data_IF_943176600617
#
_entry.id   IF_943176600617
#
_cell.length_a   1.000
_cell.length_b   1.000
_cell.length_c   1.000
_cell.angle_alpha   90.00
_cell.angle_beta   90.00
_cell.angle_gamma   90.00
#
_symmetry.space_group_name_H-M   'P 1'
#
loop_
_entity.id
_entity.type
_entity.pdbx_description
1 polymer ?
#
# COMPACT_ATOMS: atom_id res chain seq x y z
N UNK A 1 -0.54 11.24 -2.32
CA UNK A 1 -0.98 10.77 -3.15
C UNK A 1 -1.05 9.39 -3.18
N UNK A 2 -1.32 8.59 -2.73
CA UNK A 2 -1.36 6.96 -2.81
C UNK A 2 -1.93 6.68 -4.01
N UNK A 3 -1.53 6.08 -4.70
CA UNK A 3 -1.44 5.01 -5.95
C UNK A 3 -2.93 4.16 -5.97
N UNK A 4 -3.90 3.96 -5.18
CA UNK A 4 -4.93 3.63 -4.81
C UNK A 4 -5.77 4.46 -5.30
N UNK A 5 -5.99 5.39 -5.75
CA UNK A 5 -6.68 6.93 -6.15
C UNK A 5 -6.42 6.59 -7.55
N UNK A 6 -5.65 5.63 -8.32
CA UNK A 6 -5.29 5.54 -9.62
C UNK A 6 -5.23 4.23 -9.94
N UNK A 7 -5.46 3.12 -8.93
CA UNK A 7 -5.55 1.51 -9.52
C UNK A 7 -7.02 1.07 -10.10
N UNK A 8 -6.54 1.09 -11.38
CA UNK A 8 -7.06 0.54 -12.47
C UNK A 8 -7.70 -0.75 -12.49
N UNK A 9 -8.92 -1.22 -11.03
CA UNK A 9 -9.33 -2.31 -10.36
C UNK A 9 -10.56 -2.74 -11.14
N UNK A 10 -10.45 -2.23 -12.94
CA UNK A 10 -11.68 -2.51 -13.23
C UNK A 10 -11.47 -2.59 -15.03
N UNK A 11 -11.58 -3.26 -15.90
CA UNK A 11 -11.43 -2.66 -17.29
C UNK A 11 -12.14 -0.77 -17.91
N UNK A 12 -12.87 -1.05 -16.52
CA UNK A 12 -13.13 0.51 -17.28
C UNK A 12 -12.44 1.75 -16.90
N UNK A 13 -11.81 1.51 -15.88
CA UNK A 13 -10.95 2.51 -15.48
C UNK A 13 -9.35 2.34 -16.10
N UNK A 14 -9.47 0.81 -16.64
CA UNK A 14 -8.02 0.94 -17.43
C UNK A 14 -8.06 1.31 -19.14
N UNK A 15 -9.35 1.63 -19.54
CA UNK A 15 -9.60 1.80 -20.49
C UNK A 15 -9.54 3.51 -20.51
N UNK A 16 -10.31 3.79 -19.44
CA UNK A 16 -9.85 5.49 -18.77
C UNK A 16 -8.52 6.04 -18.63
N UNK A 17 -7.89 5.30 -18.67
CA UNK A 17 -6.65 5.86 -18.20
C UNK A 17 -5.46 5.08 -19.22
N UNK A 18 -5.76 4.19 -19.95
CA UNK A 18 -4.81 4.32 -21.25
C UNK A 18 -5.27 5.16 -22.31
N UNK A 19 -7.14 5.28 -22.54
CA UNK A 19 -7.25 6.63 -23.57
C UNK A 19 -6.30 8.31 -23.15
N UNK A 20 -6.51 8.69 -21.93
CA UNK A 20 -5.77 9.31 -21.44
C UNK A 20 -4.60 9.45 -21.22
N UNK A 21 -4.03 8.73 -20.99
CA UNK A 21 -1.94 8.75 -21.52
C UNK A 21 -1.56 8.47 -22.86
N UNK A 22 -2.39 7.39 -23.34
CA UNK A 22 -1.82 7.44 -24.76
C UNK A 22 -1.97 8.23 -26.01
N UNK A 23 -0.55 8.93 -26.09
CA UNK A 23 -0.22 9.54 -27.64
C UNK A 23 -1.06 8.72 -28.77
N UNK A 24 -0.98 7.44 -29.40
CA UNK A 24 -2.10 6.63 -30.02
C UNK A 24 -2.77 5.24 -29.54
N UNK A 25 -4.22 5.85 -29.16
CA UNK A 25 -5.15 4.52 -28.80
C UNK A 25 -4.80 3.42 -29.48
N UNK A 26 -4.94 3.42 -30.89
CA UNK A 26 -4.78 2.85 -31.70
C UNK A 26 -4.00 1.61 -31.77
N UNK A 27 -2.56 1.84 -31.21
CA UNK A 27 -1.32 0.73 -30.75
C UNK A 27 -1.63 0.22 -29.76
N UNK A 28 -2.14 1.03 -28.48
CA UNK A 28 -2.57 0.19 -27.24
C UNK A 28 -3.69 -1.13 -27.81
N UNK A 29 -4.46 -0.45 -28.68
CA UNK A 29 -5.40 -1.51 -29.14
C UNK A 29 -4.76 -2.76 -29.99
N UNK A 30 -4.22 -2.78 -31.12
CA UNK A 30 -3.49 -3.71 -31.68
C UNK A 30 -2.78 -4.41 -30.75
N UNK A 31 -2.33 -3.83 -29.43
CA UNK A 31 -1.34 -4.59 -28.73
C UNK A 31 -2.58 -5.68 -28.01
N UNK A 32 -3.42 -4.94 -27.29
CA UNK A 32 -4.28 -6.06 -26.67
C UNK A 32 -5.34 -6.49 -27.38
N UNK A 33 -5.33 -6.43 -28.60
CA UNK A 33 -5.72 -7.22 -29.47
C UNK A 33 -5.06 -8.81 -30.12
N UNK A 34 -3.51 -8.40 -30.14
CA UNK A 34 -2.87 -9.26 -30.35
C UNK A 34 -2.80 -10.45 -29.21
N UNK A 35 -2.71 -9.56 -28.07
CA UNK A 35 -3.06 -10.85 -26.83
C UNK A 35 -4.07 -11.64 -26.67
N UNK A 36 -5.36 -10.85 -27.07
CA UNK A 36 -5.91 -12.22 -26.98
C UNK A 36 -6.02 -13.18 -28.13
N UNK A 37 -5.66 -12.57 -29.28
CA UNK A 37 -5.69 -13.18 -30.58
C UNK A 37 -6.74 -12.97 -31.60
N UNK A 38 -7.57 -11.73 -31.20
CA UNK A 38 -8.55 -11.34 -32.07
C UNK A 38 -7.04 -10.46 -32.92
N UNK A 39 -8.33 -10.23 -34.17
CA UNK A 39 -7.63 -9.85 -35.84
C UNK A 39 -8.03 -8.23 -35.02
N UNK A 40 -6.60 -7.68 -34.94
CA UNK A 40 -6.87 -6.11 -34.66
C UNK A 40 -6.96 -5.23 -36.03
N UNK A 41 -7.98 -4.01 -35.47
CA UNK A 41 -8.48 -3.24 -36.38
C UNK A 41 -7.49 -2.50 -37.63
N UNK A 42 -7.51 -2.87 -38.83
CA UNK A 42 -6.29 -2.35 -39.82
C UNK A 42 -5.97 -0.88 -39.54
N UNK A 43 -5.55 0.03 -39.78
CA UNK A 43 -5.06 1.49 -39.77
C UNK A 43 -6.24 2.42 -40.44
N UNK A 44 -7.10 1.72 -41.43
CA UNK A 44 -7.91 2.01 -42.13
C UNK A 44 -9.55 2.44 -41.40
N UNK A 45 -9.66 0.98 -40.77
CA UNK A 45 -10.58 0.50 -39.81
C UNK A 45 -10.78 1.41 -38.68
N UNK A 46 -9.77 1.90 -38.29
CA UNK A 46 -9.03 3.00 -37.00
C UNK A 46 -9.52 4.01 -37.25
N UNK A 47 -9.23 4.47 -38.22
CA UNK A 47 -9.34 6.16 -38.90
C UNK A 47 -11.02 6.14 -39.43
N UNK A 48 -11.89 5.09 -39.56
CA UNK A 48 -12.84 4.96 -39.72
C UNK A 48 -14.11 4.62 -38.75
N UNK A 49 -13.01 4.38 -37.50
CA UNK A 49 -14.54 4.16 -36.29
C UNK A 49 -13.44 5.57 -35.72
N UNK A 50 -12.62 5.91 -35.61
CA UNK A 50 -12.49 7.16 -34.75
C UNK A 50 -12.18 7.30 -33.15
N UNK A 51 -13.07 8.38 -32.85
CA UNK A 51 -13.32 8.21 -31.17
C UNK A 51 -14.43 6.65 -30.59
N UNK A 52 -14.76 6.08 -31.80
CA UNK A 52 -15.44 5.12 -31.27
C UNK A 52 -14.69 3.69 -30.69
N UNK A 53 -13.33 3.68 -30.53
CA UNK A 53 -12.67 2.31 -30.68
C UNK A 53 -12.94 1.97 -28.68
N UNK A 54 -13.81 2.97 -27.74
CA UNK A 54 -13.26 2.59 -26.99
C UNK A 54 -14.09 1.41 -26.31
N UNK A 55 -15.66 0.81 -26.39
CA UNK A 55 -15.99 0.33 -26.24
C UNK A 55 -15.36 -1.30 -26.61
N UNK A 56 -14.66 -1.49 -27.50
CA UNK A 56 -14.07 -2.79 -28.45
C UNK A 56 -12.71 -2.78 -27.39
N UNK A 57 -12.16 -1.43 -27.66
CA UNK A 57 -11.27 -1.62 -26.28
C UNK A 57 -11.47 -2.16 -25.06
N UNK A 58 -12.59 -1.92 -24.35
CA UNK A 58 -12.68 -2.40 -23.14
C UNK A 58 -13.29 -3.82 -23.14
N UNK A 59 -13.68 -4.36 -24.64
CA UNK A 59 -13.73 -5.92 -24.27
C UNK A 59 -12.86 -6.64 -24.74
N UNK A 60 -11.77 -6.19 -25.37
CA UNK A 60 -10.41 -6.18 -25.40
C UNK A 60 -9.45 -6.77 -23.93
N UNK A 61 -9.69 -5.69 -23.38
CA UNK A 61 -9.15 -5.52 -21.95
C UNK A 61 -9.44 -6.52 -21.24
N UNK A 62 -10.97 -6.81 -20.77
CA UNK A 62 -11.51 -7.77 -20.35
C UNK A 62 -10.90 -9.36 -20.88
N UNK A 63 -10.84 -9.35 -22.41
CA UNK A 63 -10.31 -10.93 -22.12
C UNK A 63 -9.01 -11.17 -22.06
N UNK A 64 -8.28 -9.72 -22.05
CA UNK A 64 -7.13 -10.11 -22.31
C UNK A 64 -6.62 -10.10 -20.61
N UNK A 65 -7.61 -9.50 -19.59
CA UNK A 65 -7.03 -10.15 -18.41
C UNK A 65 -7.47 -11.75 -17.66
N UNK A 66 -8.64 -12.02 -18.60
CA UNK A 66 -8.97 -13.98 -18.49
C UNK A 66 -7.52 -14.38 -19.13
N UNK A 67 -7.28 -14.03 -19.98
CA UNK A 67 -5.90 -14.77 -20.50
C UNK A 67 -4.79 -14.69 -19.59
N UNK A 68 -4.94 -13.44 -18.77
CA UNK A 68 -3.15 -13.31 -18.03
C UNK A 68 -3.68 -14.22 -17.04
N UNK A 69 -4.95 -14.44 -16.34
CA UNK A 69 -4.90 -15.01 -15.15
C UNK A 69 -5.50 -16.31 -15.69
N UNK A 70 -5.35 -17.00 -16.91
CA UNK A 70 -5.23 -18.43 -17.47
C UNK A 70 -3.65 -18.53 -17.38
N UNK A 71 -2.77 -17.81 -18.05
CA UNK A 71 -1.43 -18.18 -18.04
C UNK A 71 -0.56 -18.25 -16.23
N UNK A 72 -1.41 -17.16 -15.50
CA UNK A 72 -1.01 -16.89 -14.22
C UNK A 72 -1.19 -18.18 -13.93
N UNK A 73 -2.35 -19.31 -13.91
CA UNK A 73 -2.62 -20.32 -12.94
C UNK A 73 -2.01 -21.61 -13.19
N UNK A 74 -1.58 -21.58 -14.91
CA UNK A 74 -0.84 -22.17 -15.84
C UNK A 74 0.65 -22.35 -15.21
N UNK A 75 1.57 -21.39 -15.02
CA UNK A 75 3.00 -21.06 -15.26
C UNK A 75 3.47 -20.84 -13.81
N UNK A 76 2.13 -20.34 -13.06
CA UNK A 76 2.78 -19.55 -11.71
C UNK A 76 1.78 -19.96 -10.55
N UNK A 77 2.13 -21.34 -10.44
CA UNK A 77 1.07 -22.54 -9.44
C UNK A 77 2.12 -22.18 -8.25
N UNK A 78 1.34 -22.79 -7.00
CA UNK A 78 1.41 -22.66 -5.66
C UNK A 78 2.61 -23.38 -6.03
N UNK A 79 3.98 -22.95 -4.72
CA UNK A 79 5.10 -23.42 -4.81
C UNK A 79 5.12 -25.06 -3.95
N UNK A 80 4.07 -25.44 -3.31
CA UNK A 80 3.86 -26.22 -2.16
C UNK A 80 2.49 -27.48 -3.30
N UNK A 81 3.66 -28.72 -2.82
CA UNK A 81 2.62 -29.67 -3.46
C UNK A 81 1.19 -29.63 -1.78
N UNK A 82 0.38 -30.93 -2.91
CA UNK A 82 -0.87 -30.97 -2.24
C UNK A 82 -1.30 -31.62 -0.99
N UNK A 83 -0.30 -31.40 -0.28
CA UNK A 83 -0.57 -32.29 0.75
C UNK A 83 -0.15 -30.79 2.53
N UNK A 84 -0.13 -29.60 1.56
CA UNK A 84 0.61 -28.55 2.99
C UNK A 84 -0.62 -27.77 2.64
N UNK A 85 -1.54 -28.15 4.06
CA UNK A 85 -2.87 -27.76 4.50
C UNK A 85 -3.35 -26.06 4.23
N UNK A 86 -2.44 -25.51 4.22
CA UNK A 86 -2.90 -23.82 4.63
C UNK A 86 -2.48 -23.26 3.57
N UNK A 87 -2.79 -23.08 2.24
CA UNK A 87 -2.19 -22.04 1.39
C UNK A 87 -3.14 -20.92 0.88
N UNK A 88 -2.79 -19.50 1.48
CA UNK A 88 -4.04 -18.26 0.26
C UNK A 88 -3.59 -18.03 -0.64
N UNK A 89 -4.29 -17.98 -1.44
CA UNK A 89 -4.26 -17.29 -3.08
C UNK A 89 -4.54 -16.24 -3.31
N UNK A 90 -3.81 -15.58 -3.51
CA UNK A 90 -4.31 -14.12 -4.45
C UNK A 90 -4.70 -13.47 -5.44
N UNK A 91 -4.86 -13.09 -6.44
CA UNK A 91 -5.26 -12.26 -7.11
C UNK A 91 -5.71 -11.26 -7.70
N UNK A 92 -4.32 -10.54 -8.30
CA UNK A 92 -4.80 -8.60 -8.38
C UNK A 92 -4.36 -8.96 -9.83
N UNK A 93 -5.10 -8.67 -10.77
CA UNK A 93 -5.11 -7.99 -11.64
C UNK A 93 -4.75 -6.36 -11.79
N UNK A 94 -4.12 -5.58 -12.51
CA UNK A 94 -3.71 -4.12 -12.28
C UNK A 94 -2.88 -4.06 -13.73
N UNK A 95 -2.87 -2.54 -13.95
CA UNK A 95 -1.92 -1.62 -14.88
C UNK A 95 -1.27 -0.97 -14.32
N UNK A 96 -0.07 -0.75 -14.23
CA UNK A 96 1.21 -0.53 -13.39
C UNK A 96 1.97 0.44 -14.88
N UNK A 97 2.48 1.30 -14.57
CA UNK A 97 3.45 2.17 -14.99
C UNK A 97 4.66 1.31 -15.17
N UNK A 98 5.36 1.57 -16.63
CA UNK A 98 6.35 0.66 -16.61
C UNK A 98 7.38 0.95 -15.28
N UNK A 99 8.52 -0.52 -14.75
CA UNK A 99 9.31 0.25 -13.70
C UNK A 99 10.00 1.23 -14.72
N UNK A 100 10.86 2.46 -13.49
CA UNK A 100 11.83 3.12 -14.05
C UNK A 100 13.21 2.23 -14.19
N UNK A 101 14.47 3.11 -14.48
CA UNK A 101 15.62 2.49 -14.26
C UNK A 101 16.66 2.68 -15.64
N UNK A 102 17.35 2.08 -15.17
CA UNK A 102 18.34 1.56 -16.54
C UNK A 102 18.06 0.00 -16.41
N UNK A 103 18.68 -0.87 -17.44
CA UNK A 103 18.85 -2.38 -17.03
C UNK A 103 19.64 -2.65 -16.18
N UNK A 104 20.39 -2.17 -15.33
CA UNK A 104 21.24 -2.49 -14.29
C UNK A 104 20.65 -2.17 -13.04
N UNK A 105 20.22 -1.12 -12.88
CA UNK A 105 19.67 -0.04 -11.74
C UNK A 105 17.85 -0.07 -11.34
N UNK A 106 16.78 -1.16 -12.30
CA UNK A 106 16.18 -1.04 -11.88
C UNK A 106 15.19 -0.43 -10.53
N UNK A 107 14.65 0.71 -11.18
CA UNK A 107 14.06 1.55 -9.69
C UNK A 107 12.28 1.08 -9.82
N UNK A 108 11.86 0.55 -8.82
CA UNK A 108 10.64 0.07 -8.26
C UNK A 108 9.61 1.49 -7.85
N UNK A 109 8.88 2.11 -8.73
CA UNK A 109 8.17 3.53 -8.21
C UNK A 109 7.43 2.72 -6.71
N UNK A 110 8.16 3.67 -5.67
CA UNK A 110 7.43 3.55 -4.40
C UNK A 110 5.88 3.14 -3.79
N UNK A 111 4.92 3.79 -4.81
CA UNK A 111 3.53 3.44 -5.34
C UNK A 111 3.37 1.67 -5.05
N UNK A 112 4.24 1.26 -5.85
CA UNK A 112 4.25 -0.11 -6.42
C UNK A 112 3.80 -1.06 -4.79
N UNK A 113 4.91 -0.43 -4.20
CA UNK A 113 5.63 -1.40 -3.34
C UNK A 113 4.29 -1.42 -1.82
N UNK A 114 3.65 -0.09 -1.65
CA UNK A 114 2.53 0.22 -1.13
C UNK A 114 1.55 -0.15 -1.48
N UNK A 115 1.16 -0.20 -2.60
CA UNK A 115 -0.22 -1.30 -3.24
C UNK A 115 -0.39 -2.85 -2.94
N UNK A 116 1.19 -3.44 -3.38
CA UNK A 116 0.91 -4.56 -2.78
C UNK A 116 0.77 -4.85 -1.52
N UNK A 117 1.02 -4.06 -0.09
CA UNK A 117 0.70 -4.28 0.50
C UNK A 117 0.05 -3.89 1.49
N UNK A 118 -1.05 -3.39 0.78
CA UNK A 118 -2.75 -2.93 1.33
C UNK A 118 -3.29 -3.98 0.77
N UNK A 119 -2.89 -4.29 -0.54
CA UNK A 119 -3.80 -5.55 -1.10
C UNK A 119 -3.17 -7.36 0.11
N UNK A 120 -2.41 -7.62 0.62
CA UNK A 120 -1.80 -8.31 1.25
C UNK A 120 -3.01 -8.01 2.82
N UNK A 121 -2.48 -7.18 3.66
CA UNK A 121 -3.50 -6.27 4.55
C UNK A 121 -5.21 -7.12 3.91
N UNK A 122 -5.78 -6.46 3.04
CA UNK A 122 -6.99 -6.65 2.75
C UNK A 122 -7.01 -8.12 2.81
N UNK A 123 -6.58 -9.40 2.17
CA UNK A 123 -6.78 -10.49 2.05
C UNK A 123 -6.08 -11.43 3.61
N UNK A 124 -6.07 -10.57 4.22
CA UNK A 124 -5.23 -10.96 5.53
C UNK A 124 -4.01 -11.98 5.44
N UNK A 125 -3.37 -11.41 4.74
CA UNK A 125 -1.90 -12.06 5.01
C UNK A 125 -1.21 -10.77 5.53
N UNK A 126 0.02 -11.31 6.28
CA UNK A 126 1.10 -10.21 6.79
C UNK A 126 1.75 -9.33 5.80
N UNK A 127 1.81 -7.89 5.91
CA UNK A 127 2.44 -7.31 5.21
C UNK A 127 3.79 -7.03 5.82
N UNK A 128 4.11 -7.71 7.05
CA UNK A 128 5.48 -7.72 7.81
C UNK A 128 5.99 -9.07 7.52
N UNK A 129 7.54 -9.26 7.74
CA UNK A 129 7.87 -10.35 8.24
C UNK A 129 9.57 -10.32 8.90
N UNK A 130 9.38 -11.13 9.57
CA UNK A 130 11.05 -10.71 10.81
C UNK A 130 11.96 -11.38 9.97
N UNK A 131 12.92 -10.77 9.77
CA UNK A 131 14.01 -11.30 9.29
C UNK A 131 14.71 -11.88 10.53
N UNK A 132 16.19 -12.73 9.99
CA UNK A 132 16.96 -13.46 10.82
C UNK A 132 17.80 -12.65 11.74
N UNK A 133 17.95 -11.12 11.74
CA UNK A 133 18.43 -10.33 12.20
C UNK A 133 17.65 -9.55 13.39
N UNK A 134 16.39 -9.86 13.45
CA UNK A 134 14.84 -9.65 14.03
C UNK A 134 14.73 -8.53 13.62
N UNK A 135 14.98 -7.97 12.57
CA UNK A 135 14.70 -6.37 11.39
C UNK A 135 13.14 -6.97 11.05
N UNK A 136 12.15 -6.00 11.15
CA UNK A 136 10.78 -6.44 10.68
C UNK A 136 10.89 -5.56 9.01
N UNK A 137 11.21 -6.96 7.86
CA UNK A 137 10.89 -5.78 6.73
C UNK A 137 9.63 -6.30 5.67
N UNK A 138 9.72 -5.02 4.86
CA UNK A 138 8.55 -5.12 4.23
C UNK A 138 8.07 -6.20 3.34
N UNK A 139 7.28 -6.81 3.03
CA UNK A 139 6.46 -8.22 2.50
C UNK A 139 6.58 -7.34 0.90
N UNK A 140 5.65 -5.86 1.14
CA UNK A 140 5.18 -5.83 -0.22
C UNK A 140 6.27 -4.77 -1.15
N UNK A 141 7.61 -4.62 -0.46
CA UNK A 141 8.74 -3.98 -0.74
C UNK A 141 9.39 -5.05 -1.27
N UNK A 142 10.09 -5.86 -0.82
CA UNK A 142 10.24 -7.33 -1.03
C UNK A 142 9.48 -8.03 -2.64
N UNK A 143 8.40 -8.15 -2.41
CA UNK A 143 7.48 -8.62 -3.62
C UNK A 143 7.55 -7.52 -4.88
N UNK A 144 7.31 -6.52 -4.90
CA UNK A 144 7.38 -5.65 -5.85
C UNK A 144 9.10 -5.36 -6.37
N UNK A 145 9.96 -5.30 -5.60
CA UNK A 145 11.22 -5.56 -5.93
C UNK A 145 11.88 -7.05 -6.96
N UNK A 146 11.32 -7.95 -6.40
CA UNK A 146 11.02 -9.31 -7.38
C UNK A 146 10.37 -8.76 -8.58
N UNK A 147 8.91 -8.36 -8.44
CA UNK A 147 7.98 -8.17 -9.70
C UNK A 147 8.40 -7.27 -10.74
N UNK A 148 9.45 -6.31 -9.89
CA UNK A 148 9.21 -5.55 -11.28
C UNK A 148 11.13 -4.93 -11.33
N UNK A 149 11.41 -6.10 -10.68
CA UNK A 149 13.11 -6.09 -11.82
C UNK A 149 12.80 -6.39 -12.96
N UNK A 150 13.91 -5.17 -13.70
CA UNK A 150 13.93 -5.77 -14.97
C UNK A 150 15.18 -6.75 -15.27
N UNK A 151 16.11 -7.11 -14.69
CA UNK A 151 16.76 -8.28 -14.90
C UNK A 151 16.25 -9.61 -14.80
N UNK A 152 14.97 -9.37 -14.73
CA UNK A 152 13.84 -10.87 -14.89
C UNK A 152 13.57 -11.05 -16.28
N UNK A 153 14.85 -10.81 -17.06
CA UNK A 153 14.56 -11.34 -18.56
C UNK A 153 12.55 -10.95 -19.73
N UNK A 154 12.62 -9.94 -19.67
CA UNK A 154 11.20 -9.54 -20.19
C UNK A 154 11.94 -9.97 -21.71
N UNK A 155 11.20 -10.39 -22.24
CA UNK A 155 11.67 -10.60 -23.77
C UNK A 155 11.51 -8.79 -24.41
N UNK A 156 12.47 -8.74 -25.05
CA UNK A 156 12.88 -7.32 -25.49
C UNK A 156 12.09 -6.67 -26.97
N UNK A 157 11.72 -8.21 -27.47
CA UNK A 157 11.72 -9.05 -28.81
C UNK A 157 10.23 -9.77 -29.44
N UNK A 158 9.15 -9.48 -28.16
CA UNK A 158 7.94 -9.71 -28.32
C UNK A 158 6.68 -9.24 -27.86
N UNK A 159 6.60 -7.89 -28.81
CA UNK A 159 5.68 -6.86 -28.35
C UNK A 159 3.91 -7.03 -28.30
N UNK A 160 3.82 -8.35 -28.34
CA UNK A 160 2.07 -8.78 -27.82
C UNK A 160 2.57 -10.42 -26.98
N UNK A 161 3.56 -10.84 -26.53
CA UNK A 161 3.30 -12.27 -25.85
C UNK A 161 3.26 -12.01 -24.37
N UNK A 162 2.22 -12.53 -23.82
CA UNK A 162 2.40 -12.75 -22.09
C UNK A 162 3.51 -12.99 -21.98
N UNK A 163 4.39 -12.58 -21.04
CA UNK A 163 5.48 -12.93 -20.38
C UNK A 163 5.36 -13.09 -18.86
N UNK A 164 5.88 -13.40 -17.80
CA UNK A 164 5.87 -14.55 -16.73
C UNK A 164 6.92 -14.24 -15.59
N UNK A 165 6.76 -13.38 -14.55
CA UNK A 165 7.99 -12.60 -14.03
C UNK A 165 7.38 -13.65 -12.70
N UNK A 166 8.09 -14.42 -12.09
CA UNK A 166 7.64 -15.39 -10.78
C UNK A 166 8.68 -14.62 -9.50
N UNK A 167 7.99 -15.01 -8.52
CA UNK A 167 8.12 -14.40 -6.87
C UNK A 167 8.14 -15.67 -6.40
N UNK A 168 9.41 -15.38 -5.48
CA UNK A 168 9.78 -16.64 -4.47
C UNK A 168 10.19 -15.82 -2.57
N UNK A 169 9.07 -16.06 -2.49
CA UNK A 169 10.31 -14.96 -0.97
C UNK A 169 10.28 -16.22 -0.06
N UNK A 170 11.35 -16.59 0.16
CA UNK A 170 12.02 -17.38 1.63
C UNK A 170 11.78 -16.87 3.33
N UNK A 171 11.51 -17.76 4.26
CA UNK A 171 11.95 -17.34 5.66
C UNK A 171 13.51 -17.82 5.55
N UNK A 172 14.20 -16.41 6.09
CA UNK A 172 15.38 -16.47 5.82
C UNK A 172 15.82 -17.93 7.31
N UNK A 173 14.92 -18.12 8.01
CA UNK A 173 15.69 -18.64 9.04
C UNK A 173 15.37 -20.39 8.24
N UNK A 174 14.13 -20.95 8.28
CA UNK A 174 13.76 -22.17 7.77
C UNK A 174 14.08 -22.07 6.13
N UNK A 175 14.37 -21.51 5.52
CA UNK A 175 14.61 -21.40 3.96
C UNK A 175 13.22 -22.20 3.51
N UNK A 176 12.15 -21.67 3.84
CA UNK A 176 10.77 -22.54 3.40
C UNK A 176 9.97 -21.53 2.37
N UNK A 177 9.33 -21.90 1.40
CA UNK A 177 8.40 -20.42 1.01
C UNK A 177 7.21 -19.71 2.13
N UNK A 178 7.37 -18.53 2.23
CA UNK A 178 6.50 -17.74 2.72
C UNK A 178 5.22 -17.06 1.91
N UNK A 179 5.87 -16.96 0.44
CA UNK A 179 5.19 -15.85 -1.13
C UNK A 179 6.00 -16.86 -1.88
N UNK A 180 5.02 -17.20 -2.96
CA UNK A 180 5.48 -18.06 -3.77
C UNK A 180 4.54 -17.69 -5.33
N UNK A 181 4.59 -17.99 -6.06
CA UNK A 181 3.71 -17.50 -7.12
C UNK A 181 4.26 -16.34 -8.38
N UNK A 182 3.84 -15.15 -8.40
CA UNK A 182 4.50 -13.95 -9.66
C UNK A 182 3.38 -13.08 -10.16
N UNK A 183 4.12 -12.79 -11.41
CA UNK A 183 3.09 -11.90 -12.29
C UNK A 183 2.96 -12.19 -13.71
N UNK A 184 1.77 -13.12 -14.52
CA UNK A 184 1.22 -12.75 -16.08
C UNK A 184 1.60 -11.42 -16.48
N UNK A 185 2.25 -10.89 -17.45
CA UNK A 185 1.80 -9.31 -17.52
C UNK A 185 2.59 -8.88 -19.48
N UNK A 186 1.77 -8.24 -19.79
CA UNK A 186 2.07 -7.67 -21.45
C UNK A 186 2.50 -6.56 -21.28
N UNK A 187 2.59 -5.60 -22.31
CA UNK A 187 3.44 -4.23 -22.42
C UNK A 187 2.31 -3.64 -22.89
N UNK A 188 2.05 -2.37 -22.78
CA UNK A 188 1.44 -1.09 -23.44
C UNK A 188 2.03 -0.14 -23.71
N UNK A 189 1.97 0.25 -25.16
CA UNK A 189 2.80 1.62 -25.50
C UNK A 189 1.65 2.63 -25.13
N UNK A 190 2.30 3.74 -24.84
CA UNK A 190 1.60 5.27 -23.91
C UNK A 190 2.42 6.23 -24.66
N UNK A 191 3.59 6.26 -25.20
CA UNK A 191 3.82 7.73 -25.48
C UNK A 191 4.91 7.55 -26.73
N UNK A 192 5.61 7.12 -27.49
CA UNK A 192 5.94 6.85 -28.77
C UNK A 192 5.83 5.25 -29.43
N UNK A 193 5.37 5.38 -30.76
CA UNK A 193 6.19 3.96 -31.32
C UNK A 193 7.05 3.00 -30.79
N UNK A 194 7.31 1.83 -30.26
CA UNK A 194 8.27 1.25 -29.62
C UNK A 194 8.86 1.66 -28.14
N UNK A 195 7.84 2.15 -27.62
CA UNK A 195 8.44 2.07 -26.18
C UNK A 195 7.03 1.78 -25.22
N UNK A 196 7.13 1.39 -24.64
CA UNK A 196 6.47 0.75 -23.35
C UNK A 196 6.28 1.60 -21.85
N UNK A 197 5.55 2.28 -21.92
CA UNK A 197 4.77 3.26 -20.80
C UNK A 197 4.42 2.52 -19.65
N UNK A 198 3.53 1.26 -19.56
CA UNK A 198 2.44 0.38 -19.36
C UNK A 198 2.77 -0.81 -19.22
N UNK A 199 2.55 -1.83 -18.01
CA UNK A 199 2.10 -3.26 -18.24
C UNK A 199 0.52 -3.81 -17.76
N UNK A 200 -0.18 -4.04 -18.34
CA UNK A 200 -1.10 -4.67 -17.95
C UNK A 200 -0.86 -6.12 -17.65
N UNK A 201 -1.29 -6.54 -16.37
CA UNK A 201 -0.68 -7.82 -15.52
C UNK A 201 -1.67 -8.54 -14.60
N UNK A 202 -1.46 -9.80 -14.04
CA UNK A 202 -2.36 -10.63 -13.26
C UNK A 202 -1.35 -10.93 -12.17
N UNK A 203 -1.34 -10.58 -11.03
CA UNK A 203 -0.12 -10.74 -10.04
C UNK A 203 -0.82 -12.27 -9.37
N UNK A 204 -0.75 -13.36 -8.98
CA UNK A 204 -0.61 -14.38 -9.07
C UNK A 204 -0.12 -14.81 -7.30
N UNK A 205 -0.22 -14.67 -6.31
CA UNK A 205 0.10 -15.01 -4.97
C UNK A 205 0.18 -16.27 -3.82
N UNK A 206 0.91 -16.85 -3.70
CA UNK A 206 0.48 -17.93 -2.95
C UNK A 206 1.23 -17.78 -1.57
N UNK A 207 0.58 -17.57 -0.34
CA UNK A 207 0.77 -17.30 0.99
C UNK A 207 0.33 -18.29 1.51
N UNK A 208 1.90 -18.85 2.34
CA UNK A 208 1.58 -20.30 3.13
C UNK A 208 2.31 -19.68 4.06
N UNK A 209 0.91 -20.39 4.88
CA UNK A 209 1.14 -19.73 6.83
C UNK A 209 1.11 -21.58 7.55
N UNK A 210 1.21 -21.12 8.35
CA UNK A 210 1.14 -22.58 9.66
C UNK A 210 0.45 -21.02 10.82
N UNK A 211 -0.39 -22.65 11.22
CA UNK A 211 -1.49 -21.49 12.46
C UNK A 211 -0.98 -20.75 13.60
N UNK A 212 0.53 -20.91 13.62
CA UNK A 212 0.92 -20.59 14.75
C UNK A 212 1.32 -18.63 14.10
N UNK A 213 1.61 -18.91 13.25
CA UNK A 213 1.89 -17.39 12.42
C UNK A 213 0.71 -16.82 12.62
N UNK A 214 -0.27 -17.37 11.49
CA UNK A 214 -1.90 -17.07 11.76
C UNK A 214 -2.60 -16.66 12.93
N UNK A 215 -2.09 -17.31 14.08
CA UNK A 215 -2.80 -16.50 15.29
C UNK A 215 -2.01 -15.64 16.22
N UNK A 216 -0.31 -15.28 15.47
CA UNK A 216 0.13 -14.46 16.08
C UNK A 216 -0.75 -13.14 15.37
N UNK A 217 -0.52 -13.34 14.30
CA UNK A 217 -1.47 -11.62 13.49
C UNK A 217 -2.19 -11.91 13.67
N UNK A 218 -3.00 -12.99 14.17
CA UNK A 218 -4.51 -12.48 14.54
C UNK A 218 -4.38 -11.83 15.74
N UNK A 219 -3.61 -11.84 16.56
CA UNK A 219 -3.32 -11.49 17.98
C UNK A 219 -2.88 -10.19 18.06
N UNK A 220 -1.68 -9.85 16.99
CA UNK A 220 -1.12 -8.51 16.53
C UNK A 220 -2.55 -7.33 16.36
N UNK A 221 -2.94 -8.56 15.23
CA UNK A 221 -4.08 -7.37 14.58
C UNK A 221 -5.68 -6.89 15.50
N UNK A 222 -5.91 -7.94 16.85
CA UNK A 222 -6.50 -7.71 17.44
C UNK A 222 -5.94 -6.94 18.68
N UNK A 223 -4.62 -6.62 18.68
CA UNK A 223 -3.77 -6.02 20.15
C UNK A 223 -4.20 -4.41 19.02
N UNK A 224 -4.32 -4.16 17.95
CA UNK A 224 -3.99 -3.10 16.92
C UNK A 224 -5.71 -2.44 16.84
N UNK A 225 -7.01 -4.00 16.89
CA UNK A 225 -8.09 -3.38 17.23
C UNK A 225 -8.77 -2.19 18.01
N UNK A 226 -9.31 -1.32 17.58
CA UNK A 226 -9.98 -0.16 18.32
C UNK A 226 -10.52 -0.55 19.74
N UNK A 227 -9.83 -1.24 20.62
CA UNK A 227 -10.26 -1.95 21.87
C UNK A 227 -11.54 -0.79 22.22
N UNK A 228 -12.97 -1.56 22.55
CA UNK A 228 -13.74 -0.29 23.19
C UNK A 228 -13.30 0.19 24.31
N UNK A 229 -13.13 1.42 24.21
CA UNK A 229 -13.05 2.46 25.70
C UNK A 229 -13.11 1.72 26.49
N UNK A 230 -12.35 2.05 27.86
CA UNK A 230 -12.73 1.70 29.18
C UNK A 230 -14.69 2.24 29.10
N UNK A 231 -15.33 1.45 29.29
CA UNK A 231 -16.73 2.08 30.28
C UNK A 231 -16.26 1.90 31.32
N UNK A 232 -16.28 3.47 31.56
CA UNK A 232 -16.07 4.12 33.03
C UNK A 232 -17.25 4.15 33.79
N UNK A 233 -17.59 3.23 34.56
CA UNK A 233 -18.72 3.36 34.96
C UNK A 233 -18.75 4.46 36.20
N UNK A 234 -17.60 5.45 36.12
CA UNK A 234 -17.38 6.06 37.52
C UNK A 234 -17.60 7.74 36.89
N UNK A 235 -17.42 7.92 35.58
CA UNK A 235 -18.36 9.45 34.91
C UNK A 235 -19.68 9.39 34.63
N UNK A 236 -20.11 9.94 34.98
CA UNK A 236 -21.94 9.90 34.62
C UNK A 236 -22.46 10.98 33.89
N UNK A 237 -21.26 11.50 32.93
CA UNK A 237 -21.44 12.18 32.25
C UNK A 237 -20.90 12.16 30.56
N UNK A 238 -21.69 13.25 29.44
CA UNK A 238 -20.79 13.27 28.29
C UNK A 238 -19.79 13.76 28.21
N UNK A 239 -18.96 12.81 27.41
CA UNK A 239 -17.46 13.21 27.29
C UNK A 239 -17.20 13.01 26.05
N UNK A 240 -15.92 13.90 25.48
CA UNK A 240 -15.25 13.91 23.97
C UNK A 240 -13.89 12.79 24.03
N UNK A 241 -13.88 11.70 22.98
CA UNK A 241 -12.41 11.72 22.61
C UNK A 241 -12.06 12.32 21.73
N UNK A 242 -11.21 12.69 21.85
CA UNK A 242 -10.36 13.43 20.87
C UNK A 242 -8.88 12.81 20.06
N UNK A 243 -8.90 12.40 19.26
CA UNK A 243 -7.93 11.64 18.13
C UNK A 243 -6.48 12.74 17.87
N UNK A 244 -5.39 13.11 18.72
CA UNK A 244 -4.51 14.21 17.97
C UNK A 244 -2.76 13.36 17.13
N UNK A 245 -3.21 13.54 16.00
CA UNK A 245 -1.75 13.06 15.49
C UNK A 245 -0.48 14.24 15.36
N UNK A 246 0.58 14.14 16.21
CA UNK A 246 1.59 14.41 15.52
C UNK A 246 2.47 14.11 15.26
N UNK A 247 2.69 15.02 13.49
CA UNK A 247 4.39 14.28 12.41
C UNK A 247 5.12 14.94 12.85
N UNK A 248 6.20 14.22 12.79
CA UNK A 248 7.38 15.09 12.57
C UNK A 248 8.68 15.11 11.36
N UNK A 249 9.30 15.59 11.03
CA UNK A 249 9.60 15.94 9.90
C UNK A 249 11.13 15.19 9.74
N UNK A 250 12.06 14.88 11.08
CA UNK A 250 13.61 14.98 11.38
C UNK A 250 13.89 13.82 12.06
N UNK A 251 13.09 13.58 12.92
CA UNK A 251 13.87 12.24 14.13
C UNK A 251 12.51 11.60 14.79
N UNK A 252 13.10 10.19 14.97
CA UNK A 252 12.04 8.98 16.10
C UNK A 252 12.81 9.64 17.74
N UNK A 253 13.63 10.63 17.93
CA UNK A 253 14.19 10.60 19.09
C UNK A 253 13.75 11.38 19.94
N UNK A 254 12.40 12.37 19.71
CA UNK A 254 11.69 13.08 20.05
C UNK A 254 10.62 12.20 20.91
N UNK A 255 10.86 10.71 21.02
CA UNK A 255 9.43 10.29 21.52
C UNK A 255 9.35 10.47 23.05
N UNK A 256 10.32 10.98 24.29
CA UNK A 256 10.69 11.10 25.39
C UNK A 256 10.00 12.62 25.84
N UNK A 257 9.76 13.62 24.69
CA UNK A 257 9.66 14.54 25.14
C UNK A 257 8.11 14.88 24.54
N UNK A 258 7.82 14.28 23.75
CA UNK A 258 6.37 13.84 22.90
C UNK A 258 5.22 13.56 24.13
N UNK A 259 6.13 12.15 24.94
CA UNK A 259 5.51 11.90 26.17
C UNK A 259 5.61 12.98 27.55
N UNK A 260 6.23 13.26 27.58
CA UNK A 260 6.52 14.64 28.50
C UNK A 260 5.23 15.63 28.56
N UNK A 261 5.34 15.90 26.99
CA UNK A 261 4.67 17.18 26.69
C UNK A 261 2.72 16.79 26.97
N UNK A 262 2.40 15.64 26.92
CA UNK A 262 0.99 14.58 26.81
C UNK A 262 1.01 14.76 28.28
N UNK A 263 2.18 14.49 29.55
CA UNK A 263 1.94 14.61 30.57
C UNK A 263 1.52 15.46 31.13
N UNK A 264 2.49 16.79 30.64
CA UNK A 264 1.68 18.22 30.71
C UNK A 264 0.39 18.69 30.67
N UNK A 265 0.35 18.11 29.23
CA UNK A 265 -1.42 18.11 28.85
C UNK A 265 -2.16 17.87 29.85
N UNK A 266 -1.99 16.77 30.37
CA UNK A 266 -3.13 16.14 31.26
C UNK A 266 -2.90 16.68 33.01
N UNK A 267 -1.99 17.26 33.03
CA UNK A 267 -1.62 17.67 34.52
C UNK A 267 -2.13 18.99 34.53
N UNK A 268 -1.95 20.17 33.41
CA UNK A 268 -2.10 21.42 33.43
C UNK A 268 -3.88 21.54 33.38
N UNK A 269 -4.65 20.35 32.48
CA UNK A 269 -6.01 20.13 32.48
C UNK A 269 -6.78 20.51 33.67
N UNK A 270 -6.18 19.73 34.74
CA UNK A 270 -6.79 19.90 35.81
C UNK A 270 -8.25 18.93 36.19
N UNK A 271 -7.48 17.61 35.46
CA UNK A 271 -8.31 16.41 35.64
C UNK A 271 -9.46 16.77 34.28
N UNK A 272 -9.67 17.56 33.42
CA UNK A 272 -10.61 17.80 31.97
C UNK A 272 -10.06 17.24 31.02
N UNK A 273 -9.21 16.46 30.96
CA UNK A 273 -8.47 15.92 29.68
C UNK A 273 -7.39 14.55 30.41
N UNK A 274 -7.64 13.58 29.65
CA UNK A 274 -7.18 12.44 30.51
C UNK A 274 -6.78 11.95 29.02
N UNK A 275 -5.47 10.76 29.21
CA UNK A 275 -4.47 9.89 28.12
C UNK A 275 -5.44 9.01 28.20
N UNK A 276 -5.90 7.73 26.99
CA UNK A 276 -6.41 6.62 26.66
C UNK A 276 -5.67 6.46 26.27
N UNK A 277 -4.68 5.13 26.84
CA UNK A 277 -3.64 4.17 26.80
C UNK A 277 -2.61 4.68 26.16
N UNK A 278 -1.50 3.90 25.46
CA UNK A 278 -0.11 4.29 25.19
C UNK A 278 -0.47 5.01 23.63
N UNK A 279 0.49 5.84 23.07
CA UNK A 279 0.66 6.30 22.09
C UNK A 279 0.88 5.19 21.01
N UNK A 280 -0.04 5.38 19.55
CA UNK A 280 0.33 5.09 18.37
C UNK A 280 1.49 5.30 17.82
N UNK A 281 2.82 4.94 17.64
CA UNK A 281 3.94 5.61 17.10
C UNK A 281 4.01 4.97 15.72
N UNK A 282 4.09 5.52 14.51
CA UNK A 282 4.23 5.20 13.51
C UNK A 282 5.63 6.03 12.58
N UNK A 283 6.92 5.29 12.69
CA UNK A 283 8.08 6.29 12.43
C UNK A 283 7.86 7.91 13.18
N UNK A 284 7.73 9.04 12.32
CA UNK A 284 7.87 10.22 13.27
C UNK A 284 6.29 10.75 13.33
N UNK A 285 5.45 9.75 12.86
CA UNK A 285 4.19 10.27 13.84
C UNK A 285 3.26 9.27 15.11
N UNK A 286 3.07 10.32 16.06
CA UNK A 286 2.83 10.03 17.24
C UNK A 286 1.23 9.96 17.49
N UNK A 287 0.58 9.39 17.56
CA UNK A 287 -0.99 9.75 17.80
C UNK A 287 -1.34 8.99 18.96
N UNK A 288 -2.00 10.23 19.61
CA UNK A 288 -2.75 10.04 21.05
C UNK A 288 -4.23 9.92 21.06
N UNK A 289 -4.99 9.29 21.82
CA UNK A 289 -6.04 9.36 22.16
C UNK A 289 -6.36 10.04 23.55
N UNK A 290 -7.14 11.24 23.21
CA UNK A 290 -7.51 12.03 24.73
C UNK A 290 -9.04 11.91 25.12
N UNK A 291 -9.42 11.67 26.13
CA UNK A 291 -10.73 11.77 26.66
C UNK A 291 -10.57 13.32 27.24
N UNK A 292 -11.63 13.68 27.39
CA UNK A 292 -12.14 15.44 27.57
C UNK A 292 -13.36 15.87 27.97
N UNK A 293 -13.68 16.55 28.94
CA UNK A 293 -14.96 17.21 28.97
C UNK A 293 -15.51 17.71 28.00
N UNK A 294 -16.87 17.63 27.71
CA UNK A 294 -17.70 18.61 26.69
C UNK A 294 -17.09 19.70 26.62
N UNK A 295 -17.02 20.85 27.96
CA UNK A 295 -16.35 21.82 27.46
C UNK A 295 -14.90 22.05 26.90
N UNK A 296 -14.19 20.84 26.64
CA UNK A 296 -13.07 20.95 25.86
C UNK A 296 -13.07 20.64 24.47
N UNK A 297 -12.70 21.71 23.85
CA UNK A 297 -13.23 21.13 22.05
C UNK A 297 -11.45 20.63 21.93
N UNK A 298 -11.40 19.90 21.04
CA UNK A 298 -10.54 19.00 20.13
C UNK A 298 -9.18 20.08 19.84
N UNK A 299 -10.11 21.67 18.96
CA UNK A 299 -8.86 23.00 18.17
C UNK A 299 -8.03 23.18 20.11
N UNK A 300 -8.87 22.73 21.14
CA UNK A 300 -8.15 23.13 22.77
C UNK A 300 -6.93 22.31 22.87
N UNK A 301 -6.93 20.98 23.01
CA UNK A 301 -6.20 20.08 23.47
C UNK A 301 -5.32 19.88 22.32
N UNK A 302 -4.97 20.32 21.03
CA UNK A 302 -3.88 20.62 20.16
C UNK A 302 -3.21 21.56 20.46
N UNK A 303 -3.65 22.45 20.64
CA UNK A 303 -3.21 23.86 20.92
C UNK A 303 -2.47 24.19 22.36
N UNK A 304 -2.71 23.16 23.52
CA UNK A 304 -2.66 22.04 24.54
C UNK A 304 -1.34 22.00 24.41
N UNK A 305 -1.53 20.65 23.42
CA UNK A 305 -0.27 20.24 23.41
C UNK A 305 0.65 20.47 22.53
N UNK A 306 0.98 21.65 21.24
CA UNK A 306 1.62 22.57 20.93
C UNK A 306 2.36 23.09 21.97
N UNK A 307 1.95 23.82 22.63
CA UNK A 307 2.44 24.44 23.86
C UNK A 307 2.86 24.21 24.72
N UNK A 308 2.64 22.67 25.52
CA UNK A 308 3.74 21.96 26.22
C UNK A 308 4.73 21.15 25.63
N UNK A 309 4.29 21.24 23.94
CA UNK A 309 6.17 20.62 22.93
C UNK A 309 6.69 21.82 23.35
N UNK A 310 6.40 23.02 23.04
CA UNK A 310 7.32 24.04 22.87
C UNK A 310 8.27 24.21 24.24
N UNK A 311 7.58 23.78 25.65
CA UNK A 311 8.27 23.98 26.68
C UNK A 311 9.27 22.52 27.21
N UNK A 312 9.02 21.40 26.24
CA UNK A 312 9.89 20.33 26.75
C UNK A 312 10.89 20.49 26.12
N UNK A 313 10.57 21.02 24.42
CA UNK A 313 12.11 21.35 23.93
C UNK A 313 13.16 21.59 24.23
N UNK A 314 14.05 20.80 23.96
CA UNK A 314 15.35 21.37 24.56
C UNK A 314 15.81 23.07 24.14
N UNK A 315 16.51 24.34 24.73
CA UNK A 315 16.51 25.67 24.05
C UNK A 315 17.58 25.16 22.44
N UNK A 316 17.39 25.66 21.55
CA UNK A 316 18.47 25.92 20.56
C UNK A 316 19.58 25.68 20.76
N UNK A 317 20.85 25.14 20.83
CA UNK A 317 21.92 25.37 20.61
C UNK A 317 22.58 25.26 19.27
N UNK A 318 23.77 26.34 19.10
CA UNK A 318 24.40 26.23 17.63
C UNK A 318 24.79 24.59 16.97
N UNK A 319 25.32 23.81 18.32
CA UNK A 319 25.39 22.20 17.76
C UNK A 319 24.19 21.35 18.07
N UNK A 320 22.95 21.62 18.43
CA UNK A 320 21.66 21.10 18.61
C UNK A 320 20.57 21.87 18.12
N UNK A 321 20.43 21.98 16.72
CA UNK A 321 19.20 23.38 16.02
C UNK A 321 18.24 22.93 16.50
N UNK A 322 16.98 23.47 17.04
CA UNK A 322 15.64 22.90 17.39
C UNK A 322 15.06 22.15 16.27
N UNK A 323 14.51 21.01 16.22
CA UNK A 323 13.60 20.34 15.32
C UNK A 323 12.55 21.11 15.04
N UNK A 324 12.56 20.94 14.08
CA UNK A 324 11.16 21.90 13.63
C UNK A 324 9.80 21.47 14.26
N UNK A 325 8.88 22.38 14.37
CA UNK A 325 7.45 21.64 15.42
C UNK A 325 6.84 20.46 14.45
N UNK A 326 6.43 19.83 15.40
CA UNK A 326 5.72 18.89 14.67
C UNK A 326 4.21 19.67 13.73
N UNK A 327 3.93 18.73 12.63
CA UNK A 327 2.12 19.03 12.39
C UNK A 327 1.75 18.33 12.75
N UNK A 328 0.82 19.45 13.89
CA UNK A 328 -0.45 18.67 14.71
C UNK A 328 -1.59 18.84 14.38
N UNK A 329 -2.62 17.79 14.00
CA UNK A 329 -4.10 17.15 13.26
C UNK A 329 -4.99 16.84 14.07
N UNK A 330 -5.79 17.71 14.54
CA UNK A 330 -6.77 16.79 15.03
C UNK A 330 -7.50 15.61 13.80
N UNK A 331 -7.24 13.85 13.96
CA UNK A 331 -7.32 13.25 13.56
C UNK A 331 -8.91 12.45 13.50
N UNK A 332 -9.51 12.27 14.44
CA UNK A 332 -10.94 11.97 15.10
C UNK A 332 -11.19 12.91 16.67
N UNK A 333 -13.04 13.13 16.31
CA UNK A 333 -13.83 13.47 17.30
C UNK A 333 -14.75 12.76 17.71
N UNK A 334 -14.62 12.41 18.57
CA UNK A 334 -16.81 11.57 18.77
C UNK A 334 -16.66 11.95 20.15
N UNK A 335 -18.28 12.35 20.55
CA UNK A 335 -18.35 12.89 21.80
C UNK A 335 -19.37 11.55 21.72
N UNK A 336 -19.61 11.09 23.09
CA UNK A 336 -20.21 10.09 24.14
C UNK A 336 -21.35 10.99 25.07
N UNK A 337 -23.19 11.27 24.62
CA UNK A 337 -23.35 11.59 25.64
C UNK A 337 -24.49 10.67 26.27
#
# INVERSE_FOLDING_TARGET
MGFWSSLVNSASQAVHWVSNNAGNIGDAAKVVAGVIGAVAMSEDELAAEGNNILPTFYSHILKAEVKLSEVAKEKLGSPVTANDENVKTVDLPGLWPSPGGTVENPTVVPGISVDINKLLVLKNIPNNIKSSNGQVQDLGELIANQLFDFQQAVPLDKDSAIFTIPVNILNEKTKKPIIGGGMAAYKIPLGNAGSFDAWHSHIRLHYIYNDTDERKFREEKLALAIKPGPTNPETAGAYNITTISAQWNGSRAIAPQMTEAVKKVVKDSKGKVTVLGPAVIDGTRFKYQFQTAVSVGPAQVAAQLSTALSFVLPDPTPENPLPRMPTIKVSNVQTYV
#
